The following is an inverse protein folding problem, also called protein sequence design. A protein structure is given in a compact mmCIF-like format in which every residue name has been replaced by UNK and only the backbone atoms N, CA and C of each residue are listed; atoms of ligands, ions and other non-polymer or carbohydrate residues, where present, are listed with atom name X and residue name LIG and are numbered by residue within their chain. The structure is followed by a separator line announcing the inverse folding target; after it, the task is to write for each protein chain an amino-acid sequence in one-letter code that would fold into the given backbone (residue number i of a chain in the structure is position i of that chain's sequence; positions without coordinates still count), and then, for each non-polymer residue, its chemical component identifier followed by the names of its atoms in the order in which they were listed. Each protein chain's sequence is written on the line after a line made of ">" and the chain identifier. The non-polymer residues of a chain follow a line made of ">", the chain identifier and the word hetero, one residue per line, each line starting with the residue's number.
data_IF_208356194693
#
_entry.id   IF_208356194693
#
_cell.length_a   1.000
_cell.length_b   1.000
_cell.length_c   1.000
_cell.angle_alpha   90.00
_cell.angle_beta   90.00
_cell.angle_gamma   90.00
#
_symmetry.space_group_name_H-M   'P 1'
#
loop_
_entity.id
_entity.type
_entity.pdbx_description
1 polymer ?
#
# COMPACT_ATOMS: atom_id res chain seq x y z
N UNK A 1 -18.63 -16.23 -32.33
CA UNK A 1 -18.55 -16.13 -30.98
C UNK A 1 -18.08 -14.84 -31.22
N UNK A 2 -18.54 -13.68 -30.37
CA UNK A 2 -18.23 -12.24 -30.43
C UNK A 2 -17.62 -12.41 -28.66
N UNK A 3 -15.95 -11.71 -28.79
CA UNK A 3 -15.91 -11.53 -27.57
C UNK A 3 -16.28 -10.35 -26.97
N UNK A 4 -16.80 -10.59 -25.34
CA UNK A 4 -17.56 -9.33 -24.47
C UNK A 4 -16.81 -9.14 -23.15
N UNK A 5 -15.10 -9.67 -23.49
CA UNK A 5 -14.38 -9.77 -22.41
C UNK A 5 -13.97 -8.00 -21.95
N UNK A 6 -14.35 -7.12 -22.42
CA UNK A 6 -14.15 -5.64 -21.61
C UNK A 6 -15.97 -5.68 -21.32
N UNK A 7 -16.46 -5.88 -21.31
CA UNK A 7 -18.04 -5.07 -20.88
C UNK A 7 -18.05 -5.28 -18.96
N UNK A 8 -17.16 -6.40 -18.38
CA UNK A 8 -17.12 -6.26 -16.84
C UNK A 8 -16.40 -4.79 -16.70
N UNK A 9 -15.40 -4.91 -17.33
CA UNK A 9 -14.27 -3.64 -17.19
C UNK A 9 -14.66 -2.51 -17.09
N UNK A 10 -15.75 -2.33 -18.44
CA UNK A 10 -16.77 -0.96 -18.63
C UNK A 10 -17.38 -0.79 -17.92
N UNK A 11 -18.28 -1.79 -17.10
CA UNK A 11 -19.07 -1.53 -15.89
C UNK A 11 -18.82 -1.26 -14.78
N UNK A 12 -17.19 -1.36 -14.28
CA UNK A 12 -16.28 -1.49 -12.99
C UNK A 12 -15.76 -0.12 -13.19
N UNK A 13 -15.39 0.42 -14.14
CA UNK A 13 -14.60 2.15 -14.13
C UNK A 13 -15.07 2.93 -13.51
N UNK A 14 -16.34 3.22 -13.63
CA UNK A 14 -17.27 4.54 -12.81
C UNK A 14 -18.02 4.08 -12.01
N UNK A 15 -17.61 4.18 -10.74
CA UNK A 15 -18.44 3.86 -9.80
C UNK A 15 -19.81 4.47 -9.20
N UNK A 16 -20.71 4.02 -8.94
CA UNK A 16 -21.84 4.79 -8.24
C UNK A 16 -21.39 5.47 -6.91
N UNK A 17 -22.60 5.75 -6.34
CA UNK A 17 -22.80 6.47 -5.21
C UNK A 17 -22.50 5.84 -4.21
N UNK A 18 -23.31 4.39 -4.11
CA UNK A 18 -23.41 3.63 -3.20
C UNK A 18 -21.76 2.98 -3.33
N UNK A 19 -21.63 2.34 -4.26
CA UNK A 19 -20.21 1.70 -4.71
C UNK A 19 -18.87 2.92 -3.83
N UNK A 20 -19.21 4.29 -4.29
CA UNK A 20 -18.54 5.17 -2.95
C UNK A 20 -18.41 4.69 -2.06
N UNK A 21 -19.43 4.41 -1.42
CA UNK A 21 -19.65 4.46 0.18
C UNK A 21 -18.77 2.94 0.45
N UNK A 22 -18.95 2.21 -0.23
CA UNK A 22 -17.93 1.00 -0.12
C UNK A 22 -16.83 0.96 -0.13
N UNK A 23 -16.31 1.78 -1.14
CA UNK A 23 -14.64 2.09 -0.86
C UNK A 23 -14.23 2.65 0.35
N UNK A 24 -14.98 4.28 1.03
CA UNK A 24 -14.41 5.05 1.89
C UNK A 24 -14.97 4.31 3.20
N UNK A 25 -15.46 2.86 2.97
CA UNK A 25 -15.80 1.54 4.43
C UNK A 25 -14.39 1.34 4.31
N UNK A 26 -14.17 0.36 2.72
CA UNK A 26 -13.01 -0.20 2.81
C UNK A 26 -11.36 1.14 3.05
N UNK A 27 -11.62 2.15 2.87
CA UNK A 27 -10.54 2.99 3.25
C UNK A 27 -9.99 3.34 4.68
N UNK A 28 -11.62 3.56 5.45
CA UNK A 28 -11.38 3.32 6.86
C UNK A 28 -11.13 2.16 7.77
N UNK A 29 -11.41 0.80 7.23
CA UNK A 29 -10.45 -0.16 7.69
C UNK A 29 -9.48 -0.46 7.11
N UNK A 30 -8.43 -0.03 6.22
CA UNK A 30 -7.35 0.17 5.96
C UNK A 30 -7.16 1.03 6.93
N UNK A 31 -7.03 2.22 7.56
CA UNK A 31 -6.16 3.18 8.50
C UNK A 31 -6.59 2.48 9.58
N UNK A 32 -7.82 2.08 10.18
CA UNK A 32 -7.79 1.25 11.49
C UNK A 32 -6.44 0.23 11.34
N UNK A 33 -6.35 -0.73 10.04
CA UNK A 33 -4.98 -1.78 10.43
C UNK A 33 -3.70 -0.56 10.20
N UNK A 34 -3.34 0.25 9.97
CA UNK A 34 -2.05 1.10 9.91
C UNK A 34 -1.95 1.32 11.08
N UNK A 35 -3.57 1.55 12.14
CA UNK A 35 -3.15 2.32 13.26
C UNK A 35 -2.38 1.18 14.19
N UNK A 36 -2.64 -0.40 14.26
CA UNK A 36 -1.67 -1.04 14.76
C UNK A 36 -0.82 -1.66 14.02
N UNK A 37 -0.45 -1.34 12.73
CA UNK A 37 1.09 -0.91 12.27
C UNK A 37 1.77 -0.56 13.61
N UNK A 38 1.08 0.69 13.45
CA UNK A 38 2.20 1.90 13.81
C UNK A 38 1.97 1.52 15.83
N UNK A 39 1.29 0.90 16.01
CA UNK A 39 1.38 0.56 17.55
C UNK A 39 2.12 -1.06 17.66
N UNK A 40 2.05 -1.50 17.17
CA UNK A 40 3.32 -2.66 17.38
C UNK A 40 4.59 -2.75 16.25
N UNK A 41 4.97 -2.11 15.26
CA UNK A 41 6.02 -1.84 14.33
C UNK A 41 7.36 -1.51 15.72
N UNK A 42 7.76 -1.83 16.35
CA UNK A 42 9.04 -1.80 17.30
C UNK A 42 9.81 -3.88 17.96
N UNK A 43 10.40 -3.42 17.87
CA UNK A 43 12.19 -4.01 17.96
C UNK A 43 11.04 -5.24 19.15
N UNK A 44 11.69 -6.30 18.81
CA UNK A 44 11.32 -7.67 19.34
C UNK A 44 9.63 -8.07 19.74
N UNK A 45 9.14 -7.51 18.03
CA UNK A 45 7.76 -8.10 17.99
C UNK A 45 7.94 -8.94 16.67
N UNK A 46 6.90 -9.38 16.27
CA UNK A 46 7.15 -10.44 15.17
C UNK A 46 6.32 -10.05 13.72
N UNK A 47 6.97 -10.26 12.83
CA UNK A 47 5.64 -9.66 11.42
C UNK A 47 4.26 -10.82 11.67
N UNK A 48 4.18 -11.90 12.30
CA UNK A 48 2.81 -12.42 12.36
C UNK A 48 1.76 -11.83 13.38
N UNK A 49 2.55 -11.10 14.08
CA UNK A 49 1.96 -10.68 14.98
C UNK A 49 1.36 -9.52 14.56
N UNK A 50 1.79 -8.25 14.07
CA UNK A 50 1.25 -6.85 13.01
C UNK A 50 0.27 -7.85 11.99
N UNK A 51 0.35 -8.82 11.61
CA UNK A 51 -0.54 -9.46 10.55
C UNK A 51 -2.36 -9.65 11.34
N UNK A 52 -1.69 -10.32 12.29
CA UNK A 52 -2.67 -11.08 12.86
C UNK A 52 -4.10 -9.90 13.63
N UNK A 53 -3.31 -8.73 14.12
CA UNK A 53 -3.81 -7.63 14.27
C UNK A 53 -4.27 -6.71 13.15
N UNK A 54 -3.72 -6.47 12.53
CA UNK A 54 -4.25 -5.70 11.19
C UNK A 54 -5.23 -6.62 10.53
N UNK A 55 -5.61 -7.64 10.68
CA UNK A 55 -6.51 -8.59 9.81
C UNK A 55 -7.72 -8.23 10.99
N UNK A 56 -7.26 -9.09 12.10
CA UNK A 56 -8.18 -8.96 13.25
C UNK A 56 -9.06 -7.21 13.39
N UNK A 57 -8.84 -6.28 13.38
CA UNK A 57 -9.25 -4.69 13.19
C UNK A 57 -10.35 -4.59 11.57
N UNK A 58 -9.72 -5.29 10.69
CA UNK A 58 -10.50 -5.43 9.64
C UNK A 58 -11.95 -6.66 9.47
N UNK A 59 -11.66 -7.72 10.40
CA UNK A 59 -12.80 -8.33 10.26
C UNK A 59 -13.95 -7.72 11.46
N UNK A 60 -13.37 -7.22 12.33
CA UNK A 60 -14.09 -6.78 13.68
C UNK A 60 -14.89 -5.38 13.10
N UNK A 61 -14.08 -4.67 12.22
CA UNK A 61 -15.30 -3.31 11.38
C UNK A 61 -16.11 -3.87 10.41
N UNK A 62 -15.83 -5.14 9.77
CA UNK A 62 -17.09 -5.84 8.91
C UNK A 62 -16.21 -5.89 8.06
N UNK A 63 -15.54 -5.95 7.37
CA UNK A 63 -14.41 -6.14 6.05
C UNK A 63 -14.57 -7.84 6.18
N UNK A 64 -14.18 -7.84 4.41
CA UNK A 64 -13.95 -8.99 3.94
C UNK A 64 -12.90 -9.88 3.70
N UNK A 65 -12.36 -10.67 3.09
CA UNK A 65 -10.77 -11.35 3.09
C UNK A 65 -10.53 -10.25 1.43
N UNK A 66 -9.29 -9.84 1.80
CA UNK A 66 -8.34 -8.79 0.04
C UNK A 66 -8.14 -9.80 -1.00
N UNK A 67 -8.36 -9.37 -1.58
CA UNK A 67 -8.15 -9.91 -3.30
C UNK A 67 -6.63 -11.14 -3.33
N UNK A 68 -5.61 -10.02 -1.80
CA UNK A 68 -4.30 -10.77 -2.57
C UNK A 68 -4.10 -10.97 -0.34
N UNK A 69 -2.57 -12.14 -0.15
CA UNK A 69 -2.57 -11.43 1.01
C UNK A 69 -1.94 -10.69 1.23
N UNK A 70 -1.70 -10.36 2.76
CA UNK A 70 -1.01 -8.91 3.24
C UNK A 70 0.66 -8.83 3.00
N UNK A 71 1.43 -8.24 2.54
CA UNK A 71 2.65 -8.33 2.04
C UNK A 71 3.18 -8.13 3.72
N UNK A 72 3.92 -8.98 3.83
CA UNK A 72 5.00 -7.62 5.32
C UNK A 72 6.28 -7.89 5.34
N UNK A 73 7.53 -7.63 5.81
CA UNK A 73 8.56 -8.07 5.23
C UNK A 73 9.45 -6.95 6.19
N UNK A 74 10.33 -7.42 6.83
CA UNK A 74 11.62 -6.72 7.80
C UNK A 74 13.20 -7.23 6.94
N UNK A 75 13.91 -5.83 7.44
CA UNK A 75 15.65 -6.18 6.71
C UNK A 75 15.06 -6.60 5.30
N UNK A 76 16.49 -7.49 5.16
CA UNK A 76 16.70 -7.90 3.75
C UNK A 76 15.14 -8.19 3.07
N UNK A 77 14.01 -8.63 3.70
CA UNK A 77 12.77 -8.83 3.52
C UNK A 77 11.87 -8.24 2.59
N UNK A 78 12.24 -7.04 3.58
CA UNK A 78 11.39 -5.69 3.05
C UNK A 78 10.93 -5.08 1.55
N UNK A 79 12.30 -5.65 1.29
CA UNK A 79 12.78 -5.79 -0.67
C UNK A 79 12.04 -6.77 -1.46
N UNK A 80 11.17 -7.77 -0.78
CA UNK A 80 10.66 -9.00 -1.59
C UNK A 80 9.16 -8.81 -1.76
N UNK A 81 8.79 -8.96 -2.97
CA UNK A 81 7.80 -8.31 -3.18
C UNK A 81 6.97 -10.42 -3.05
N UNK A 82 5.33 -10.22 -2.19
CA UNK A 82 5.17 -11.38 -2.17
C UNK A 82 5.56 -12.38 -1.25
N UNK A 83 7.01 -11.60 -0.06
CA UNK A 83 7.10 -12.76 0.81
C UNK A 83 5.80 -13.22 1.67
N UNK A 84 5.72 -14.61 1.65
CA UNK A 84 4.95 -15.28 2.49
C UNK A 84 5.56 -16.24 3.46
N UNK A 85 7.05 -16.66 3.94
CA UNK A 85 7.28 -17.52 4.55
C UNK A 85 8.42 -16.52 5.50
N UNK A 86 8.55 -17.98 6.63
CA UNK A 86 9.95 -17.32 7.88
C UNK A 86 9.36 -15.97 8.16
N UNK A 87 7.54 -15.40 8.93
CA UNK A 87 8.09 -14.38 9.90
C UNK A 87 9.40 -14.30 10.56
N UNK A 88 9.81 -12.72 10.39
CA UNK A 88 10.86 -12.63 11.40
C UNK A 88 10.34 -11.70 12.59
N UNK A 89 11.32 -11.69 13.48
CA UNK A 89 11.25 -10.54 14.83
C UNK A 89 11.77 -9.77 14.37
N UNK A 90 11.36 -8.04 14.85
CA UNK A 90 11.64 -6.85 13.98
C UNK A 90 13.05 -6.83 15.32
N UNK A 91 14.51 -6.51 14.55
CA UNK A 91 15.10 -5.97 15.38
C UNK A 91 15.23 -4.36 15.82
N UNK A 92 16.22 -4.01 16.68
CA UNK A 92 16.31 -2.70 17.14
C UNK A 92 16.55 -1.84 15.96
N UNK A 93 17.13 -2.19 14.97
CA UNK A 93 17.56 -1.18 13.80
C UNK A 93 16.81 -1.85 12.74
N UNK A 94 15.96 -1.42 12.09
CA UNK A 94 15.18 -2.61 11.25
C UNK A 94 14.51 -1.76 9.90
N UNK A 95 13.89 -1.75 8.94
CA UNK A 95 13.44 -1.40 8.22
C UNK A 95 11.92 -2.34 7.85
N UNK A 96 10.72 -2.03 8.18
CA UNK A 96 9.44 -2.92 8.10
C UNK A 96 8.80 -2.40 6.69
N UNK A 97 8.31 -3.23 5.85
CA UNK A 97 7.55 -2.94 4.56
C UNK A 97 6.29 -3.75 4.79
N UNK A 98 5.46 -3.13 4.82
CA UNK A 98 3.75 -3.17 4.88
C UNK A 98 3.00 -3.06 3.79
N UNK A 99 2.27 -3.98 2.67
CA UNK A 99 1.51 -3.89 1.83
C UNK A 99 0.06 -4.77 1.96
N UNK A 100 -1.08 -3.84 2.16
CA UNK A 100 -2.49 -4.15 3.15
C UNK A 100 -3.44 -3.78 2.05
N UNK A 101 -4.91 -4.00 2.23
CA UNK A 101 -5.89 -3.25 1.80
C UNK A 101 -6.92 -3.82 3.10
N UNK A 102 -8.07 -2.43 3.55
CA UNK A 102 -8.99 -2.83 3.74
C UNK A 102 -9.93 -2.91 2.68
N UNK A 103 -10.88 -4.09 3.28
CA UNK A 103 -11.92 -4.58 1.97
C UNK A 103 -12.99 -4.47 2.64
N UNK A 104 -14.08 -4.32 2.23
CA UNK A 104 -15.33 -4.20 2.61
C UNK A 104 -16.59 -4.45 1.25
N UNK A 105 -17.26 -5.55 0.96
CA UNK A 105 -18.33 -5.74 -0.07
C UNK A 105 -17.46 -5.78 -1.27
N UNK A 106 -16.29 -6.30 -1.17
CA UNK A 106 -15.03 -6.97 -1.57
C UNK A 106 -14.98 -6.00 -2.79
N UNK A 107 -15.16 -4.35 -2.02
CA UNK A 107 -13.96 -3.25 -2.53
C UNK A 107 -13.18 -2.58 -1.63
N UNK A 108 -11.82 -2.83 -2.18
CA UNK A 108 -10.44 -2.46 -1.51
C UNK A 108 -10.25 -1.38 -1.78
N UNK A 109 -9.55 -0.85 -0.60
CA UNK A 109 -8.50 0.33 -0.51
C UNK A 109 -6.94 0.00 -0.18
N UNK A 110 -6.15 -0.04 -0.99
CA UNK A 110 -4.56 -0.95 -0.95
C UNK A 110 -4.07 0.33 -0.19
N UNK A 111 -2.97 -0.16 1.12
CA UNK A 111 -1.98 0.87 1.22
C UNK A 111 -0.84 0.30 1.29
N UNK A 112 0.45 1.00 0.91
CA UNK A 112 1.86 0.27 1.01
C UNK A 112 2.82 1.62 2.19
N UNK A 113 2.85 0.61 2.94
CA UNK A 113 3.67 2.06 4.27
C UNK A 113 5.35 1.01 3.95
N UNK A 114 6.49 2.39 4.51
CA UNK A 114 7.84 1.62 4.66
C UNK A 114 8.19 2.12 5.69
N UNK A 115 8.56 1.55 7.08
CA UNK A 115 8.15 1.81 8.58
C UNK A 115 9.83 1.95 9.17
N UNK A 116 10.76 2.38 9.51
CA UNK A 116 12.31 2.28 10.26
C UNK A 116 11.78 2.36 11.41
N UNK A 117 12.50 1.28 11.59
CA UNK A 117 12.37 0.62 13.76
C UNK A 117 13.50 1.24 14.40
N UNK A 118 13.90 2.17 15.14
CA UNK A 118 14.66 2.61 15.83
C UNK A 118 15.28 3.73 14.85
N UNK A 119 16.71 3.98 14.31
CA UNK A 119 16.93 5.26 13.73
C UNK A 119 17.21 4.29 12.31
N UNK A 120 16.48 5.57 11.51
CA UNK A 120 16.37 5.79 10.35
C UNK A 120 17.93 6.15 9.87
N UNK A 121 18.38 5.51 8.57
CA UNK A 121 19.36 5.79 7.61
C UNK A 121 19.05 7.44 7.28
N UNK A 122 19.95 8.13 6.94
CA UNK A 122 19.48 9.72 6.28
C UNK A 122 19.17 9.37 4.64
N UNK A 123 20.17 8.45 4.36
CA UNK A 123 19.39 8.43 3.40
C UNK A 123 17.79 7.30 2.65
N UNK A 124 17.28 6.91 3.62
CA UNK A 124 15.81 6.73 3.49
C UNK A 124 15.54 7.79 3.97
N UNK A 125 15.31 8.33 5.11
CA UNK A 125 14.99 10.14 5.12
C UNK A 125 14.47 10.61 3.73
N UNK A 126 16.09 10.75 2.63
CA UNK A 126 15.45 11.31 1.30
C UNK A 126 15.00 10.90 0.82
N UNK A 127 14.67 9.55 0.30
CA UNK A 127 13.82 8.50 -0.11
C UNK A 127 12.37 8.74 -0.12
N UNK A 128 11.82 8.67 1.59
CA UNK A 128 10.78 9.08 2.00
C UNK A 128 10.28 10.20 1.21
N UNK A 129 11.00 11.43 1.32
CA UNK A 129 10.83 12.82 1.00
C UNK A 129 10.36 12.61 -0.32
N UNK A 130 11.24 12.49 -1.59
CA UNK A 130 11.25 11.96 -3.07
C UNK A 130 9.99 11.36 -2.99
N UNK A 131 9.72 10.29 -2.22
CA UNK A 131 8.06 9.66 -2.00
C UNK A 131 7.19 10.35 -1.82
N UNK A 132 7.14 11.18 -0.51
CA UNK A 132 6.27 12.23 -0.55
C UNK A 132 5.85 13.43 -2.00
N UNK A 133 7.05 13.76 -2.32
CA UNK A 133 7.06 14.60 -3.61
C UNK A 133 5.99 13.97 -4.57
N UNK A 134 6.89 12.73 -4.76
CA UNK A 134 6.18 12.32 -6.06
C UNK A 134 4.63 11.83 -6.08
N UNK A 135 3.97 11.78 -4.65
CA UNK A 135 2.70 11.24 -5.06
C UNK A 135 2.26 12.69 -4.78
N UNK A 136 2.58 13.61 -4.51
CA UNK A 136 1.47 15.09 -4.72
C UNK A 136 1.71 15.41 -6.19
N UNK A 137 2.82 14.46 -6.92
CA UNK A 137 3.37 15.01 -8.41
C UNK A 137 1.65 14.19 -8.85
N UNK A 138 1.95 13.00 -8.31
CA UNK A 138 0.64 11.86 -8.98
C UNK A 138 -0.81 12.77 -8.90
N UNK A 139 -1.08 12.79 -7.72
CA UNK A 139 -2.55 13.58 -7.24
C UNK A 139 -2.82 14.50 -7.60
N UNK A 140 -1.96 15.86 -8.78
CA UNK A 140 -1.89 16.83 -9.36
C UNK A 140 -1.83 16.06 -10.54
N UNK A 141 -2.34 15.43 -11.19
CA UNK A 141 -2.06 14.68 -12.51
C UNK A 141 -3.25 13.80 -12.62
N UNK A 142 -3.65 13.20 -11.62
CA UNK A 142 -4.47 12.28 -11.23
C UNK A 142 -6.15 13.21 -11.31
N UNK A 143 -6.61 13.86 -12.46
CA UNK A 143 -7.69 14.25 -12.76
C UNK A 143 -8.47 14.01 -13.88
N UNK A 144 -10.17 14.54 -14.06
CA UNK A 144 -10.90 13.61 -15.29
C UNK A 144 -9.84 14.12 -16.36
N UNK A 145 -9.83 13.38 -17.37
CA UNK A 145 -9.22 13.84 -19.10
C UNK A 145 -7.89 13.75 -18.95
N UNK A 146 -7.10 13.47 -18.02
CA UNK A 146 -5.66 13.36 -18.22
C UNK A 146 -5.56 11.57 -18.55
N UNK A 147 -4.61 10.91 -19.24
CA UNK A 147 -3.76 9.80 -18.86
C UNK A 147 -2.97 9.05 -17.46
N UNK A 148 -3.44 7.47 -17.47
CA UNK A 148 -2.82 7.07 -16.33
C UNK A 148 -1.34 7.00 -16.57
N UNK A 149 -0.76 7.17 -18.11
CA UNK A 149 0.57 7.38 -18.19
C UNK A 149 1.46 8.74 -18.24
N UNK A 150 0.66 9.45 -18.20
CA UNK A 150 0.79 10.71 -17.71
C UNK A 150 0.96 11.25 -15.54
N UNK A 151 0.35 10.24 -15.48
CA UNK A 151 0.16 10.10 -13.83
C UNK A 151 2.14 9.18 -13.61
N UNK A 152 2.09 8.31 -14.36
CA UNK A 152 3.26 7.49 -14.15
C UNK A 152 4.54 8.39 -14.64
N UNK A 153 4.67 8.65 -15.78
CA UNK A 153 5.76 10.16 -15.85
C UNK A 153 5.61 11.09 -14.97
N UNK A 154 4.83 11.74 -14.26
CA UNK A 154 5.17 12.70 -13.26
C UNK A 154 5.90 12.06 -12.44
N UNK A 155 5.13 10.71 -11.57
CA UNK A 155 6.26 9.80 -11.05
C UNK A 155 7.43 9.63 -11.32
N UNK A 156 8.13 9.21 -12.11
CA UNK A 156 9.45 8.50 -12.76
C UNK A 156 10.33 9.81 -12.91
N UNK A 157 9.52 10.99 -13.26
CA UNK A 157 10.31 12.38 -13.48
C UNK A 157 10.91 13.02 -12.24
N UNK A 158 9.64 12.49 -11.35
CA UNK A 158 10.21 13.39 -9.55
C UNK A 158 11.44 12.23 -9.44
N UNK A 159 11.55 11.36 -9.35
CA UNK A 159 12.34 10.46 -8.76
C UNK A 159 14.20 10.67 -9.48
N UNK A 160 13.88 11.20 -10.88
CA UNK A 160 14.84 11.05 -11.36
C UNK A 160 15.33 12.26 -11.40
N UNK A 161 14.73 13.57 -11.31
CA UNK A 161 15.15 14.85 -10.51
C UNK A 161 15.51 15.03 -9.42
N UNK A 162 15.18 14.12 -8.30
CA UNK A 162 16.07 14.20 -7.36
C UNK A 162 17.36 13.08 -7.27
N UNK A 163 17.33 12.32 -8.37
CA UNK A 163 18.79 11.65 -8.52
C UNK A 163 18.81 10.26 -7.68
N UNK A 164 17.18 9.53 -8.15
CA UNK A 164 16.85 8.15 -7.41
C UNK A 164 16.69 7.21 -8.48
N UNK A 165 17.17 7.50 -10.15
CA UNK A 165 17.25 7.02 -10.97
C UNK A 165 15.71 6.08 -11.10
N UNK A 166 14.11 6.26 -11.51
CA UNK A 166 13.62 5.25 -11.60
C UNK A 166 13.72 4.25 -12.30
N UNK A 167 13.95 2.94 -11.98
CA UNK A 167 13.93 1.78 -13.09
C UNK A 167 12.85 1.99 -13.60
N UNK A 168 12.21 1.92 -15.35
CA UNK A 168 11.45 2.01 -15.96
C UNK A 168 11.63 0.03 -16.57
N UNK A 169 10.89 -0.09 -16.11
CA UNK A 169 10.44 -1.68 -16.85
C UNK A 169 9.64 -1.42 -18.27
#
# INVERSE_FOLDING_TARGET
>A
IEDKSDLITKLRVVKSNEEIVYVKKAAELADRALDEVWRYAKAGVSESKILAEMNKVIFEGGGDYPANEFIIGSGKNALLCRYQSEKQILNNQDQLTVEWAGTYRHYHSAMFRTIPIGKADPKHHKMHEACIEALKNCENKLIQGNKIGEVFDAHAKTFDDLGFNKARM
#
